data_IF_666614811791
#
_entry.id   IF_666614811791
#
_cell.length_a   1.000
_cell.length_b   1.000
_cell.length_c   1.000
_cell.angle_alpha   90.00
_cell.angle_beta   90.00
_cell.angle_gamma   90.00
#
_symmetry.space_group_name_H-M   'P 1'
#
loop_
_entity.id
_entity.type
_entity.pdbx_description
1 polymer ?
#
# COMPACT_ATOMS: atom_id res chain seq x y z
N UNK A 1 19.74 -34.05 41.31
CA UNK A 1 21.47 -33.62 40.93
C UNK A 1 20.59 -32.66 39.35
N UNK A 2 21.78 -31.51 39.46
CA UNK A 2 21.29 -30.23 38.20
C UNK A 2 22.01 -30.72 37.26
N UNK A 3 21.48 -30.16 36.25
CA UNK A 3 21.53 -30.19 34.78
C UNK A 3 21.56 -28.89 34.17
N UNK A 4 22.52 -28.37 33.69
CA UNK A 4 22.38 -26.79 33.43
C UNK A 4 22.09 -26.51 32.05
N UNK A 5 20.96 -25.41 32.03
CA UNK A 5 20.73 -24.90 31.08
C UNK A 5 21.27 -23.25 30.92
N UNK A 6 22.51 -23.48 29.84
CA UNK A 6 23.58 -22.04 29.61
C UNK A 6 21.92 -21.55 28.42
N UNK A 7 22.42 -20.21 29.66
CA UNK A 7 21.57 -19.46 28.27
C UNK A 7 22.25 -18.43 27.33
N UNK A 8 21.98 -18.11 26.51
CA UNK A 8 22.62 -17.38 25.50
C UNK A 8 22.12 -15.68 25.92
N UNK A 9 23.47 -15.00 25.67
CA UNK A 9 23.00 -13.52 25.93
C UNK A 9 22.20 -13.11 25.19
N UNK A 10 20.79 -12.03 25.33
CA UNK A 10 20.34 -11.03 24.34
C UNK A 10 20.73 -10.45 23.29
N UNK A 11 20.57 -10.39 22.68
CA UNK A 11 21.09 -9.29 21.52
C UNK A 11 20.94 -7.92 21.70
N UNK A 12 21.86 -6.84 21.91
CA UNK A 12 21.81 -5.72 22.16
C UNK A 12 22.40 -5.27 23.47
N UNK A 13 22.95 -5.82 24.26
CA UNK A 13 23.72 -5.80 25.57
C UNK A 13 25.41 -5.96 24.71
N UNK A 14 26.49 -4.65 24.42
CA UNK A 14 27.39 -4.62 24.65
C UNK A 14 28.35 -4.94 26.08
N UNK A 15 29.33 -5.57 26.34
CA UNK A 15 29.58 -6.25 27.66
C UNK A 15 30.92 -5.30 28.20
N UNK A 16 30.99 -3.93 28.83
CA UNK A 16 31.82 -3.32 29.15
C UNK A 16 32.66 -4.24 30.19
N UNK A 17 33.60 -4.25 30.31
CA UNK A 17 34.58 -4.64 31.78
C UNK A 17 35.63 -3.61 32.12
N UNK A 18 35.10 -2.70 33.09
CA UNK A 18 35.95 -1.46 33.46
C UNK A 18 36.17 -2.16 34.97
N UNK A 19 37.67 -1.78 35.22
CA UNK A 19 38.50 -2.33 36.54
C UNK A 19 38.52 -1.22 37.27
N UNK A 20 38.27 -1.10 38.37
CA UNK A 20 38.78 -0.51 39.48
C UNK A 20 40.29 -0.79 40.06
N UNK A 21 41.05 0.23 40.95
CA UNK A 21 42.12 -0.42 40.64
C UNK A 21 43.05 -1.77 41.81
N UNK A 22 41.75 -1.98 42.40
CA UNK A 22 41.75 -2.91 43.24
C UNK A 22 40.93 -4.63 43.33
N UNK A 23 40.33 -4.50 41.83
CA UNK A 23 40.56 -5.83 40.81
C UNK A 23 38.62 -6.74 41.60
N UNK A 24 38.02 -5.62 42.46
CA UNK A 24 36.33 -6.57 42.75
C UNK A 24 35.52 -6.01 41.21
N UNK A 25 34.77 -7.25 40.79
CA UNK A 25 34.13 -6.94 39.79
C UNK A 25 32.18 -6.65 40.90
N UNK A 26 31.91 -5.53 40.00
CA UNK A 26 30.45 -4.84 40.51
C UNK A 26 29.76 -5.10 39.26
N UNK A 27 28.33 -5.35 39.51
CA UNK A 27 27.33 -5.20 38.33
C UNK A 27 26.13 -3.71 38.92
N UNK A 28 26.01 -3.21 37.94
CA UNK A 28 25.49 -1.95 38.16
C UNK A 28 24.20 -2.24 37.01
N UNK A 29 22.93 -1.50 37.52
CA UNK A 29 21.85 -1.86 36.53
C UNK A 29 21.48 -0.08 36.99
N UNK A 30 21.65 0.12 36.16
CA UNK A 30 20.52 1.98 35.59
C UNK A 30 19.87 1.48 34.90
N UNK A 31 18.13 1.79 35.23
CA UNK A 31 17.21 1.46 34.09
C UNK A 31 17.58 2.84 33.13
N UNK A 32 17.66 2.70 31.60
CA UNK A 32 17.33 3.52 30.48
C UNK A 32 15.54 3.93 30.37
N UNK A 33 15.55 5.04 30.46
CA UNK A 33 13.86 5.94 30.40
C UNK A 33 13.17 5.33 29.27
N UNK A 34 12.36 4.54 29.43
CA UNK A 34 10.79 4.45 28.69
C UNK A 34 10.86 5.45 26.92
N UNK A 35 11.24 5.55 25.73
CA UNK A 35 11.48 5.97 24.89
C UNK A 35 10.39 5.63 23.97
N UNK A 36 9.11 4.54 24.18
CA UNK A 36 8.35 4.89 23.23
C UNK A 36 8.38 3.52 21.93
N UNK A 37 8.41 2.87 21.99
CA UNK A 37 8.39 1.22 21.06
C UNK A 37 7.38 2.00 19.75
N UNK A 38 8.00 3.25 19.04
CA UNK A 38 7.23 3.34 17.40
C UNK A 38 7.52 1.91 17.09
N UNK A 39 6.95 1.22 17.37
CA UNK A 39 6.29 -0.24 16.14
C UNK A 39 6.79 0.15 14.38
N UNK A 40 8.13 0.18 14.17
CA UNK A 40 8.49 0.18 12.89
C UNK A 40 7.61 -0.39 12.20
N UNK A 41 6.46 -0.20 11.52
CA UNK A 41 6.10 -0.77 10.25
C UNK A 41 6.83 -0.46 8.94
N UNK A 42 6.85 -1.75 8.54
CA UNK A 42 8.06 -1.82 7.47
C UNK A 42 7.64 -0.78 6.32
N UNK A 43 8.54 0.55 5.58
CA UNK A 43 7.99 0.93 4.88
C UNK A 43 7.22 0.65 3.72
N UNK A 44 7.65 -0.57 2.88
CA UNK A 44 6.66 -1.38 1.86
C UNK A 44 5.59 -1.58 1.61
N UNK A 45 4.85 -2.01 2.91
CA UNK A 45 3.57 -2.40 3.66
C UNK A 45 2.78 -0.91 3.47
N UNK A 46 3.55 -0.14 3.56
CA UNK A 46 2.54 1.43 3.93
C UNK A 46 2.37 1.71 2.92
N UNK A 47 3.66 1.86 1.80
CA UNK A 47 3.76 2.79 0.67
C UNK A 47 3.00 1.91 -0.24
N UNK A 48 2.38 0.74 -0.33
CA UNK A 48 1.70 -0.18 -1.04
C UNK A 48 -0.04 0.35 -0.71
N UNK A 49 -0.12 0.18 0.54
CA UNK A 49 -1.60 0.62 1.33
C UNK A 49 -1.88 2.02 0.52
N UNK A 50 -0.83 3.02 0.66
CA UNK A 50 -1.38 4.42 0.21
C UNK A 50 -1.38 4.12 -1.20
N UNK A 51 -0.60 3.00 -2.00
CA UNK A 51 -0.83 3.14 -3.52
C UNK A 51 -2.28 3.10 -3.75
N UNK A 52 -2.56 1.70 -3.30
CA UNK A 52 -4.08 1.10 -3.17
C UNK A 52 -5.38 2.39 -2.97
N UNK A 53 -4.83 2.93 -2.23
CA UNK A 53 -6.13 3.90 -1.45
C UNK A 53 -6.00 5.37 -2.41
N UNK A 54 -4.75 5.36 -2.97
CA UNK A 54 -4.63 6.49 -4.23
C UNK A 54 -5.15 6.16 -5.29
N UNK A 55 -5.31 5.19 -5.59
CA UNK A 55 -5.93 4.25 -6.69
C UNK A 55 -7.19 4.08 -6.84
N UNK A 56 -7.92 3.85 -5.67
CA UNK A 56 -9.09 3.81 -5.08
C UNK A 56 -10.34 5.11 -4.88
N UNK A 57 -9.58 5.82 -4.25
CA UNK A 57 -9.60 7.81 -4.41
C UNK A 57 -9.66 8.37 -5.60
N UNK A 58 -8.84 7.99 -6.80
CA UNK A 58 -9.10 8.15 -7.79
C UNK A 58 -10.06 7.71 -8.84
N UNK A 59 -10.34 6.45 -8.46
CA UNK A 59 -11.50 5.76 -9.09
C UNK A 59 -13.01 6.50 -8.78
N UNK A 60 -13.28 6.67 -7.68
CA UNK A 60 -14.42 7.11 -7.00
C UNK A 60 -14.40 8.80 -7.67
N UNK A 61 -13.12 9.88 -7.66
CA UNK A 61 -13.57 10.73 -8.02
C UNK A 61 -13.92 10.78 -9.51
N UNK A 62 -13.30 10.12 -10.33
CA UNK A 62 -13.34 9.67 -11.85
C UNK A 62 -14.38 9.54 -12.11
N UNK A 63 -15.20 9.12 -11.68
CA UNK A 63 -16.48 8.55 -11.72
C UNK A 63 -18.04 9.05 -11.73
N UNK A 64 -17.31 9.88 -10.17
CA UNK A 64 -18.56 10.84 -10.02
C UNK A 64 -18.15 12.12 -10.92
N UNK A 65 -17.24 12.47 -11.14
CA UNK A 65 -17.01 14.08 -11.83
C UNK A 65 -15.83 14.00 -13.04
N UNK A 66 -15.59 13.10 -13.76
CA UNK A 66 -14.78 12.48 -14.71
C UNK A 66 -13.53 13.44 -15.00
N UNK A 67 -13.73 14.60 -15.80
CA UNK A 67 -12.72 15.79 -16.14
C UNK A 67 -12.45 16.69 -15.31
N UNK A 68 -13.19 16.72 -14.45
CA UNK A 68 -13.52 17.86 -13.28
C UNK A 68 -12.72 17.05 -12.08
N UNK A 69 -12.43 16.28 -11.64
CA UNK A 69 -11.90 15.94 -10.53
C UNK A 69 -10.58 16.49 -10.51
N UNK A 70 -10.16 17.02 -9.03
CA UNK A 70 -9.24 17.85 -8.93
C UNK A 70 -8.34 16.71 -8.18
N UNK A 71 -6.49 16.59 -8.87
CA UNK A 71 -5.83 15.70 -8.65
C UNK A 71 -5.23 16.00 -6.88
N UNK A 72 -5.23 17.35 -6.66
CA UNK A 72 -5.15 17.88 -5.08
C UNK A 72 -5.69 17.17 -4.04
N UNK A 73 -7.14 17.22 -4.87
CA UNK A 73 -8.34 16.98 -3.81
C UNK A 73 -8.00 15.22 -3.43
N UNK A 74 -8.12 14.31 -4.76
CA UNK A 74 -7.79 13.23 -4.86
C UNK A 74 -6.30 12.86 -3.83
N UNK A 75 -5.12 12.96 -3.77
CA UNK A 75 -4.41 13.00 -3.14
C UNK A 75 -4.33 13.58 -1.57
N UNK A 76 -5.23 14.71 -1.03
CA UNK A 76 -5.71 15.04 -0.04
C UNK A 76 -6.39 13.93 0.62
N UNK A 77 -7.68 13.59 -0.04
CA UNK A 77 -8.48 12.45 0.13
C UNK A 77 -7.58 11.14 0.48
N UNK A 78 -6.93 10.85 -0.03
CA UNK A 78 -6.31 9.38 -0.34
C UNK A 78 -4.31 9.99 0.81
N UNK A 79 -4.53 10.39 1.59
CA UNK A 79 -4.05 10.92 2.31
C UNK A 79 -2.02 10.69 1.91
N UNK A 80 -2.42 11.41 0.75
CA UNK A 80 -1.21 11.25 0.19
C UNK A 80 -0.20 12.75 -0.60
N UNK A 81 0.76 13.22 0.02
CA UNK A 81 1.69 14.16 -0.28
C UNK A 81 1.22 14.55 -1.84
N UNK A 82 0.48 15.73 -2.19
CA UNK A 82 0.41 15.85 -3.53
C UNK A 82 2.14 16.25 -4.55
N UNK A 83 2.84 16.41 -4.02
CA UNK A 83 4.67 15.95 -4.49
C UNK A 83 4.55 14.45 -4.78
N UNK A 84 4.48 13.35 -4.03
CA UNK A 84 4.26 12.35 -4.18
C UNK A 84 3.59 11.60 -5.05
N UNK A 85 2.34 12.31 -5.67
CA UNK A 85 1.26 11.78 -6.36
C UNK A 85 2.23 12.26 -7.94
N UNK A 86 2.44 13.63 -8.03
CA UNK A 86 2.98 14.23 -9.29
C UNK A 86 4.12 13.46 -9.39
N UNK A 87 4.77 12.92 -8.39
CA UNK A 87 5.96 12.13 -8.77
C UNK A 87 5.99 10.82 -9.75
N UNK A 88 4.49 9.96 -8.93
CA UNK A 88 4.43 8.95 -9.73
C UNK A 88 3.28 9.20 -10.67
N UNK A 89 2.27 10.11 -10.93
CA UNK A 89 2.13 9.84 -12.07
C UNK A 89 2.07 11.83 -12.07
N UNK A 90 2.90 11.90 -13.31
CA UNK A 90 3.04 13.68 -13.65
C UNK A 90 1.94 13.95 -14.05
N UNK A 91 0.85 13.28 -14.87
CA UNK A 91 -0.20 13.70 -16.14
C UNK A 91 -1.44 13.18 -15.33
N UNK A 92 -2.32 13.92 -15.15
CA UNK A 92 -4.02 12.71 -15.23
C UNK A 92 -4.13 12.05 -15.85
N UNK A 93 -3.40 11.44 -17.18
CA UNK A 93 -3.52 10.58 -18.16
C UNK A 93 -2.50 9.39 -17.62
N UNK A 94 -1.64 9.63 -16.82
CA UNK A 94 -0.72 8.78 -16.29
C UNK A 94 -1.82 7.97 -14.76
N UNK A 95 -2.29 8.77 -14.00
CA UNK A 95 -3.24 8.40 -13.43
C UNK A 95 -4.29 7.39 -13.48
N UNK A 96 -5.28 8.40 -14.31
CA UNK A 96 -6.52 7.38 -14.79
C UNK A 96 -6.02 6.15 -15.55
N UNK A 97 -5.01 6.04 -16.53
CA UNK A 97 -4.08 4.87 -16.76
C UNK A 97 -4.22 4.01 -15.86
N UNK A 98 -3.30 4.32 -14.40
CA UNK A 98 -3.16 3.29 -13.38
C UNK A 98 -4.19 3.10 -12.82
N UNK A 99 -5.28 3.67 -12.78
CA UNK A 99 -6.55 3.22 -11.71
C UNK A 99 -7.28 2.19 -13.13
N UNK A 100 -7.32 2.49 -14.53
CA UNK A 100 -7.61 1.69 -14.78
C UNK A 100 -6.96 0.28 -15.72
N UNK A 101 -5.21 0.14 -15.14
CA UNK A 101 -4.86 -1.41 -14.66
C UNK A 101 -5.06 -1.58 -14.05
N UNK A 102 -5.13 -0.94 -12.26
CA UNK A 102 -5.35 -1.49 -11.34
C UNK A 102 -6.70 -1.79 -10.75
N UNK A 103 -7.69 -1.51 -11.72
CA UNK A 103 -9.50 -2.21 -11.82
C UNK A 103 -8.85 -3.54 -12.82
N UNK A 104 -8.30 -3.41 -13.77
CA UNK A 104 -8.27 -4.63 -14.61
C UNK A 104 -7.75 -5.91 -14.04
N UNK A 105 -6.27 -5.92 -13.15
CA UNK A 105 -5.34 -6.48 -12.43
C UNK A 105 -6.55 -7.00 -11.46
N UNK A 106 -7.59 -6.39 -11.04
CA UNK A 106 -8.33 -6.70 -9.72
C UNK A 106 -9.50 -7.30 -9.95
N UNK A 107 -9.88 -7.31 -11.27
CA UNK A 107 -11.23 -7.93 -11.79
C UNK A 107 -10.45 -9.65 -12.50
N UNK A 108 -9.32 -9.79 -13.32
CA UNK A 108 -8.60 -10.70 -13.61
C UNK A 108 -8.44 -11.64 -11.91
N UNK A 109 -7.53 -11.04 -11.11
CA UNK A 109 -7.61 -11.80 -9.63
C UNK A 109 -8.76 -12.65 -8.85
N UNK A 110 -10.14 -11.40 -9.17
CA UNK A 110 -11.06 -11.78 -8.83
C UNK A 110 -11.67 -13.00 -9.50
N UNK A 111 -11.40 -13.44 -10.90
CA UNK A 111 -11.55 -14.59 -11.36
C UNK A 111 -11.08 -15.53 -10.82
N UNK A 112 -9.97 -16.27 -11.01
CA UNK A 112 -9.15 -17.10 -10.53
C UNK A 112 -9.87 -17.26 -8.70
N UNK A 113 -9.98 -16.09 -8.29
CA UNK A 113 -9.56 -16.49 -6.50
C UNK A 113 -11.47 -16.96 -5.91
N UNK A 114 -12.57 -16.28 -7.41
CA UNK A 114 -13.77 -16.84 -7.29
C UNK A 114 -13.96 -18.71 -8.06
N UNK A 115 -13.37 -18.76 -8.91
CA UNK A 115 -13.25 -20.11 -9.21
C UNK A 115 -12.73 -21.32 -8.57
N UNK A 116 -11.54 -20.33 -7.46
CA UNK A 116 -10.90 -21.82 -6.41
C UNK A 116 -12.10 -21.41 -5.33
N UNK A 117 -12.71 -20.80 -4.47
CA UNK A 117 -13.60 -20.45 -3.69
C UNK A 117 -15.40 -20.48 -4.06
N UNK A 118 -15.31 -21.16 -4.85
CA UNK A 118 -17.16 -20.73 -5.31
C UNK A 118 -17.66 -22.32 -6.44
N UNK A 119 -18.67 -22.46 -6.30
CA UNK A 119 -19.06 -23.57 -7.33
C UNK A 119 -19.46 -22.76 -8.50
N UNK A 120 -19.22 -23.36 -9.57
CA UNK A 120 -18.56 -22.91 -10.93
C UNK A 120 -20.19 -21.61 -11.41
N UNK A 121 -21.36 -21.73 -11.07
CA UNK A 121 -22.08 -20.77 -11.41
C UNK A 121 -22.30 -19.57 -10.30
N UNK A 122 -22.05 -20.27 -9.20
CA UNK A 122 -22.03 -18.60 -8.04
C UNK A 122 -20.53 -17.88 -8.28
N UNK A 123 -19.67 -18.49 -8.47
CA UNK A 123 -18.39 -18.38 -9.21
C UNK A 123 -18.33 -17.03 -10.50
N UNK A 124 -18.90 -17.73 -11.25
CA UNK A 124 -19.46 -16.64 -12.56
C UNK A 124 -20.30 -15.76 -12.14
N UNK A 125 -21.46 -15.78 -11.23
CA UNK A 125 -22.38 -14.86 -11.03
C UNK A 125 -21.54 -13.70 -10.28
N UNK A 126 -20.77 -13.69 -9.36
CA UNK A 126 -20.26 -13.11 -8.52
C UNK A 126 -18.85 -12.33 -9.61
N UNK A 127 -18.44 -13.24 -9.75
CA UNK A 127 -17.03 -11.90 -10.79
C UNK A 127 -18.08 -11.37 -12.52
N UNK A 128 -19.40 -11.41 -12.82
CA UNK A 128 -20.05 -10.81 -13.88
C UNK A 128 -20.64 -9.24 -12.92
N UNK A 129 -20.77 -9.76 -11.68
CA UNK A 129 -20.99 -8.53 -11.10
C UNK A 129 -20.17 -7.39 -10.66
N UNK A 130 -19.32 -8.13 -10.25
CA UNK A 130 -17.89 -7.33 -10.63
C UNK A 130 -17.16 -6.84 -11.61
N UNK A 131 -17.94 -7.29 -12.96
CA UNK A 131 -17.48 -7.01 -14.47
C UNK A 131 -18.26 -5.80 -14.59
N UNK A 132 -19.50 -6.07 -14.38
CA UNK A 132 -20.92 -4.67 -14.39
C UNK A 132 -20.43 -3.40 -13.87
N UNK A 133 -20.26 -3.55 -12.45
CA UNK A 133 -19.61 -2.72 -11.68
C UNK A 133 -18.22 -1.81 -12.44
N UNK A 134 -17.34 -2.38 -12.83
CA UNK A 134 -16.40 -2.16 -13.61
C UNK A 134 -16.38 -1.33 -15.26
N UNK A 135 -17.56 -2.17 -15.58
CA UNK A 135 -18.09 -1.05 -16.99
C UNK A 135 -18.62 -0.12 -16.44
N UNK A 136 -19.63 0.23 -15.49
CA UNK A 136 -20.16 1.19 -15.08
C UNK A 136 -19.54 2.37 -14.29
N UNK A 137 -18.46 1.91 -13.84
CA UNK A 137 -17.46 3.14 -13.11
C UNK A 137 -16.64 3.37 -14.67
N UNK A 138 -16.25 2.79 -15.78
CA UNK A 138 -15.70 2.93 -16.75
C UNK A 138 -16.07 4.39 -17.59
N UNK A 139 -17.77 3.97 -17.60
CA UNK A 139 -18.47 5.46 -18.64
C UNK A 139 -18.02 6.68 -18.20
N UNK A 140 -17.40 6.97 -16.87
CA UNK A 140 -17.03 8.23 -16.45
C UNK A 140 -15.50 8.53 -16.70
N UNK A 141 -14.95 7.43 -16.91
CA UNK A 141 -13.54 7.40 -17.03
C UNK A 141 -13.37 7.67 -18.91
N UNK A 142 -14.53 6.87 -20.03
CA UNK A 142 -14.17 6.86 -21.13
C UNK A 142 -14.11 8.02 -21.71
N UNK A 143 -14.36 9.13 -21.52
CA UNK A 143 -14.35 10.59 -21.70
C UNK A 143 -12.39 10.81 -21.73
N UNK A 144 -12.04 10.95 -20.71
CA UNK A 144 -10.67 10.82 -19.94
C UNK A 144 -9.52 9.79 -20.93
N UNK A 145 -10.18 8.85 -21.18
CA UNK A 145 -9.21 7.31 -21.92
C UNK A 145 -9.43 7.89 -23.63
N UNK A 146 -10.60 8.29 -23.79
CA UNK A 146 -10.32 8.43 -25.45
C UNK A 146 -9.65 9.68 -25.72
N UNK A 147 -9.40 10.73 -24.79
CA UNK A 147 -8.46 11.89 -25.03
C UNK A 147 -6.95 10.93 -25.17
N UNK A 148 -6.58 10.27 -24.33
CA UNK A 148 -5.72 9.32 -24.55
C UNK A 148 -5.31 8.82 -25.79
N UNK A 149 -6.60 8.09 -26.04
CA UNK A 149 -6.31 6.73 -27.54
C UNK A 149 -6.40 7.98 -28.31
N UNK A 150 -7.35 9.26 -28.58
CA UNK A 150 -7.41 10.15 -29.72
C UNK A 150 -5.78 10.76 -29.82
N UNK A 151 -5.10 10.83 -29.19
CA UNK A 151 -3.89 11.85 -28.89
C UNK A 151 -2.93 11.32 -29.89
N UNK A 152 -2.88 9.91 -30.27
CA UNK A 152 -1.56 9.61 -30.80
C UNK A 152 -1.71 9.57 -32.16
N UNK A 153 -2.68 10.33 -32.94
CA UNK A 153 -3.01 10.21 -34.71
C UNK A 153 -2.70 11.46 -34.84
N UNK A 154 -1.93 12.03 -34.48
CA UNK A 154 -0.90 13.14 -35.36
C UNK A 154 0.25 13.20 -35.50
N UNK A 155 0.60 12.30 -35.78
CA UNK A 155 2.16 12.14 -36.19
C UNK A 155 2.48 11.40 -37.65
#
# INVERSE_FOLDING_TARGET
MHGIVSRQPLPGYRLGLEADADGTPRLSFAPSDEGKAAAVRKPRADAERNRIRLLETAKAAFAEKGSGASLDEIARIAGVGAGTLYRHFPTRDALVAAVYRNETEQLVAAAGRLAETQPPVTALREWLLLFVDYIAAKHGMYELLNSIVGGTSDL
#
